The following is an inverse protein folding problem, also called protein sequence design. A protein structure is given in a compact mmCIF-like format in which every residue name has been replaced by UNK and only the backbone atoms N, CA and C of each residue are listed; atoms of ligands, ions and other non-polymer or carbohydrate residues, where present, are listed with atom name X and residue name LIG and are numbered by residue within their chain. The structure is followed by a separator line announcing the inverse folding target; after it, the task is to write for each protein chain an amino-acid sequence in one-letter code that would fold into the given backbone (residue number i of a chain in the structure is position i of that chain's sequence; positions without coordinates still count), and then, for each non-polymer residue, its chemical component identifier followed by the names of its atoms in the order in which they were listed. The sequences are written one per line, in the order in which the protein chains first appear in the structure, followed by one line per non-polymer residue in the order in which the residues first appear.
data_IF_687842818073
#
_entry.id   IF_687842818073
#
_cell.length_a   1.000
_cell.length_b   1.000
_cell.length_c   1.000
_cell.angle_alpha   90.00
_cell.angle_beta   90.00
_cell.angle_gamma   90.00
#
_symmetry.space_group_name_H-M   'P 1'
#
loop_
_entity.id
_entity.type
_entity.pdbx_description
1 polymer ?
#
# COMPACT_ATOMS: atom_id res chain seq x y z
N UNK A 1 6.79 24.33 5.14
CA UNK A 1 7.56 23.52 6.32
C UNK A 1 7.10 24.42 7.66
N UNK A 2 6.37 23.83 8.27
CA UNK A 2 5.64 24.36 9.20
C UNK A 2 6.68 24.53 10.91
N UNK A 3 7.99 24.18 10.48
CA UNK A 3 9.24 24.00 11.35
C UNK A 3 8.98 22.85 12.54
N UNK A 4 8.14 21.84 12.09
CA UNK A 4 7.95 20.96 13.47
C UNK A 4 8.45 19.69 13.50
N UNK A 5 8.97 19.54 14.67
CA UNK A 5 9.66 18.60 14.62
C UNK A 5 8.75 17.23 15.06
N UNK A 6 9.20 15.88 14.02
CA UNK A 6 8.45 14.62 14.01
C UNK A 6 8.69 14.29 15.26
N UNK A 7 7.48 13.64 15.56
CA UNK A 7 7.88 12.63 17.55
C UNK A 7 8.41 11.89 17.24
N UNK A 8 8.59 10.68 15.67
CA UNK A 8 8.69 9.48 15.64
C UNK A 8 9.58 9.49 14.06
N UNK A 9 10.86 8.79 14.29
CA UNK A 9 11.60 8.69 12.75
C UNK A 9 10.64 7.53 12.13
N UNK A 10 10.08 7.30 11.11
CA UNK A 10 9.76 6.94 10.23
C UNK A 10 10.72 5.93 9.18
N UNK A 11 11.36 6.59 8.67
CA UNK A 11 12.47 6.72 7.61
C UNK A 11 13.97 5.93 8.05
N UNK A 12 13.97 5.62 9.33
CA UNK A 12 15.46 4.82 9.90
C UNK A 12 16.37 3.58 8.46
N UNK A 13 15.84 3.05 8.60
CA UNK A 13 16.60 1.86 7.99
C UNK A 13 15.67 1.42 6.93
N UNK A 14 16.00 0.80 5.64
CA UNK A 14 15.39 -0.04 4.48
C UNK A 14 13.85 -1.12 5.58
N UNK A 15 15.14 -2.27 5.97
CA UNK A 15 14.83 -3.15 6.85
C UNK A 15 14.15 -2.95 7.95
N UNK A 16 13.07 -3.65 8.26
CA UNK A 16 12.10 -4.14 9.11
C UNK A 16 13.30 -3.73 10.77
N UNK A 17 13.89 -4.57 10.40
CA UNK A 17 15.18 -5.04 11.90
C UNK A 17 15.47 -3.56 11.68
N UNK A 18 16.13 -2.84 11.18
CA UNK A 18 16.53 -1.55 11.35
C UNK A 18 15.74 -0.53 11.74
N UNK A 19 14.39 -0.62 11.69
CA UNK A 19 13.24 1.01 12.34
C UNK A 19 13.17 0.69 13.73
N UNK A 20 12.95 1.75 14.04
CA UNK A 20 13.28 2.35 15.01
C UNK A 20 11.84 1.43 15.81
N UNK A 21 11.85 0.94 17.11
CA UNK A 21 10.85 0.17 17.89
C UNK A 21 9.45 1.06 18.05
N UNK A 22 9.95 2.14 18.49
CA UNK A 22 8.81 3.00 18.78
C UNK A 22 8.03 3.60 17.74
N UNK A 23 8.66 3.05 16.09
CA UNK A 23 7.70 3.41 14.98
C UNK A 23 8.43 2.40 13.76
N UNK A 24 7.53 1.24 13.39
CA UNK A 24 7.73 0.40 12.60
C UNK A 24 6.70 0.65 11.30
N UNK A 25 7.40 1.14 10.16
CA UNK A 25 6.60 0.88 8.78
C UNK A 25 6.77 -0.76 8.49
N UNK A 26 5.79 -1.19 7.93
CA UNK A 26 6.27 -2.00 6.98
C UNK A 26 5.60 -1.97 5.33
N UNK A 27 6.26 -1.65 4.57
CA UNK A 27 6.28 -1.80 3.28
C UNK A 27 5.70 -2.77 2.54
N UNK A 28 4.22 -2.92 1.95
CA UNK A 28 3.99 -4.43 1.38
C UNK A 28 4.55 -4.71 0.21
N UNK A 29 4.97 -3.22 -0.59
CA UNK A 29 5.77 -3.57 -1.99
C UNK A 29 7.31 -4.20 -1.78
N UNK A 30 7.60 -3.48 -0.69
CA UNK A 30 9.49 -3.80 -0.38
C UNK A 30 9.09 -5.69 0.23
N UNK A 31 8.21 -5.67 0.95
CA UNK A 31 8.23 -6.81 1.84
C UNK A 31 7.88 -7.97 0.69
N UNK A 32 7.11 -7.91 -0.24
CA UNK A 32 6.83 -9.25 -1.59
C UNK A 32 7.46 -8.91 -2.65
N UNK A 33 8.08 -8.27 -2.59
CA UNK A 33 9.39 -7.88 -3.95
C UNK A 33 10.92 -8.05 -3.45
N UNK A 34 10.75 -8.54 -2.14
CA UNK A 34 12.04 -9.37 -1.09
C UNK A 34 13.31 -8.30 -1.11
N UNK A 35 12.50 -6.87 -1.04
CA UNK A 35 13.63 -5.49 -0.90
C UNK A 35 14.14 -5.54 -2.33
N UNK A 36 13.38 -5.49 -3.61
CA UNK A 36 14.09 -5.76 -4.75
C UNK A 36 14.94 -6.52 -5.53
N UNK A 37 14.36 -8.07 -4.83
CA UNK A 37 15.23 -9.20 -5.34
C UNK A 37 14.52 -9.90 -6.43
N UNK A 38 13.05 -9.66 -6.40
CA UNK A 38 12.16 -9.76 -8.26
C UNK A 38 12.35 -8.73 -8.85
N UNK A 39 12.52 -8.76 -9.99
CA UNK A 39 12.90 -8.33 -10.81
C UNK A 39 11.58 -7.24 -11.72
N UNK A 40 10.43 -7.82 -10.96
CA UNK A 40 9.25 -6.94 -10.81
C UNK A 40 8.35 -7.10 -9.70
N UNK A 41 8.50 -5.75 -9.48
CA UNK A 41 8.13 -5.62 -7.67
C UNK A 41 6.21 -5.92 -7.46
N UNK A 42 5.67 -5.75 -9.09
CA UNK A 42 4.07 -6.48 -8.74
C UNK A 42 3.15 -5.07 -8.50
N UNK A 43 2.12 -4.54 -8.98
CA UNK A 43 1.22 -3.91 -8.34
C UNK A 43 0.00 -4.80 -7.15
N UNK A 44 -0.32 -3.34 -6.66
CA UNK A 44 -1.48 -4.33 -5.70
C UNK A 44 -2.80 -5.25 -5.98
N UNK A 45 -3.13 -4.93 -7.61
CA UNK A 45 -3.73 -5.80 -8.41
C UNK A 45 -3.38 -7.21 -8.56
N UNK A 46 -1.68 -6.74 -8.66
CA UNK A 46 -1.27 -8.51 -9.10
C UNK A 46 -1.20 -9.22 -7.67
N UNK A 47 -0.69 -8.46 -6.79
CA UNK A 47 -0.71 -9.20 -5.41
C UNK A 47 -2.00 -10.04 -5.16
N UNK A 48 -3.07 -8.90 -5.03
CA UNK A 48 -4.33 -8.82 -4.32
C UNK A 48 -4.50 -10.29 -5.01
N UNK A 49 -4.59 -10.73 -6.27
CA UNK A 49 -5.21 -11.57 -7.68
C UNK A 49 -4.35 -13.06 -6.96
N UNK A 50 -2.87 -12.69 -6.65
CA UNK A 50 -2.24 -13.74 -6.38
C UNK A 50 -2.86 -14.52 -4.97
N UNK A 51 -3.07 -13.74 -3.95
CA UNK A 51 -3.72 -13.95 -2.82
C UNK A 51 -5.38 -14.35 -2.57
N UNK A 52 -5.91 -14.10 -4.20
CA UNK A 52 -7.45 -14.19 -4.41
C UNK A 52 -8.06 -13.77 -3.59
N UNK A 53 -7.77 -12.22 -3.04
CA UNK A 53 -8.03 -11.17 -2.69
C UNK A 53 -8.86 -10.16 -3.68
N UNK A 54 -10.05 -9.56 -3.16
CA UNK A 54 -11.13 -8.93 -4.50
C UNK A 54 -10.30 -7.27 -4.40
N UNK A 55 -9.48 -7.53 -5.46
CA UNK A 55 -8.74 -6.37 -6.48
C UNK A 55 -10.00 -4.94 -6.69
N UNK A 56 -9.02 -3.80 -5.69
CA UNK A 56 -9.58 -2.65 -5.91
C UNK A 56 -10.61 -2.51 -7.43
N UNK A 57 -9.57 -2.53 -8.61
CA UNK A 57 -10.15 -1.83 -9.85
C UNK A 57 -11.69 -3.19 -10.35
N UNK A 58 -12.11 -3.99 -9.43
CA UNK A 58 -13.29 -4.76 -9.43
C UNK A 58 -14.30 -3.27 -9.63
N UNK A 59 -14.16 -2.48 -8.40
CA UNK A 59 -14.99 -1.01 -8.85
C UNK A 59 -15.35 -0.20 -10.19
N UNK A 60 -14.44 -0.89 -11.11
CA UNK A 60 -13.94 -0.45 -12.89
C UNK A 60 -13.34 0.95 -12.40
N UNK A 61 -13.32 1.54 -11.31
CA UNK A 61 -12.72 3.19 -11.56
C UNK A 61 -11.23 2.87 -11.34
N UNK A 62 -10.31 3.24 -12.50
CA UNK A 62 -8.99 3.19 -12.34
C UNK A 62 -7.59 4.28 -11.68
N UNK A 63 -6.91 4.49 -11.62
CA UNK A 63 -6.02 5.35 -11.52
C UNK A 63 -6.12 6.73 -12.49
N UNK A 64 -6.19 5.90 -13.63
CA UNK A 64 -6.04 6.91 -15.08
C UNK A 64 -7.54 8.00 -14.50
N UNK A 65 -8.36 7.62 -14.26
CA UNK A 65 -9.97 8.46 -14.05
C UNK A 65 -9.77 9.06 -13.31
N UNK A 66 -9.05 8.96 -11.91
CA UNK A 66 -8.87 9.81 -11.28
C UNK A 66 -8.60 11.63 -11.12
N UNK A 67 -7.91 11.83 -12.43
CA UNK A 67 -8.19 13.16 -12.61
C UNK A 67 -9.04 13.80 -13.41
N UNK A 68 -9.73 12.79 -13.94
CA UNK A 68 -11.49 12.95 -14.79
C UNK A 68 -11.79 13.05 -13.87
N UNK A 69 -12.41 12.34 -12.90
CA UNK A 69 -13.55 12.49 -11.73
C UNK A 69 -13.26 13.63 -10.67
N UNK A 70 -11.69 13.96 -10.42
CA UNK A 70 -11.83 15.11 -9.90
C UNK A 70 -12.36 16.60 -10.32
N UNK A 71 -11.59 16.61 -12.14
CA UNK A 71 -12.26 17.54 -12.47
C UNK A 71 -13.78 17.71 -12.62
N UNK A 72 -14.55 16.81 -12.51
CA UNK A 72 -15.99 16.40 -12.31
C UNK A 72 -16.25 16.80 -10.67
N UNK A 73 -15.37 16.76 -10.29
CA UNK A 73 -15.58 17.32 -8.62
C UNK A 73 -16.62 15.92 -8.17
N UNK A 74 -16.65 14.30 -8.72
CA UNK A 74 -16.63 13.13 -8.19
C UNK A 74 -15.72 12.75 -7.29
N UNK A 75 -15.98 13.92 -5.79
CA UNK A 75 -14.75 13.25 -4.93
C UNK A 75 -15.25 11.85 -4.15
N UNK A 76 -16.45 11.42 -4.11
CA UNK A 76 -17.02 10.63 -3.77
C UNK A 76 -16.88 9.44 -3.91
N UNK A 77 -16.95 9.43 -5.18
CA UNK A 77 -16.48 8.36 -6.51
C UNK A 77 -14.53 7.98 -6.09
N UNK A 78 -14.11 9.14 -5.87
CA UNK A 78 -12.48 8.62 -5.70
C UNK A 78 -12.26 8.38 -3.83
N UNK A 79 -13.19 9.01 -3.19
CA UNK A 79 -12.65 8.58 -1.90
C UNK A 79 -13.57 6.62 -1.73
N UNK A 80 -14.28 6.02 -2.32
CA UNK A 80 -14.69 5.00 -2.25
C UNK A 80 -13.38 3.98 -3.23
N UNK A 81 -13.28 4.44 -3.77
CA UNK A 81 -12.09 3.36 -4.79
C UNK A 81 -10.73 3.84 -3.88
N UNK A 82 -10.48 4.55 -3.50
CA UNK A 82 -8.96 4.62 -2.30
C UNK A 82 -9.56 4.03 -0.67
N UNK A 83 -10.58 3.69 -0.64
CA UNK A 83 -10.86 2.92 0.48
C UNK A 83 -11.15 1.32 0.02
N UNK A 84 -11.39 0.90 -1.43
CA UNK A 84 -11.04 -0.13 -1.79
C UNK A 84 -9.73 -0.26 -1.68
N UNK A 85 -8.67 0.44 -2.03
CA UNK A 85 -7.19 0.00 -1.83
C UNK A 85 -6.72 0.04 -0.56
N UNK A 86 -7.64 1.04 0.84
CA UNK A 86 -6.64 0.45 2.03
C UNK A 86 -7.79 -0.88 2.61
N UNK A 87 -8.52 -1.55 1.91
CA UNK A 87 -9.01 -2.43 2.09
C UNK A 87 -8.25 -3.85 1.69
N UNK A 88 -7.77 -3.23 0.14
CA UNK A 88 -6.72 -4.61 -0.28
C UNK A 88 -5.69 -4.69 0.20
N UNK A 89 -4.95 -3.81 0.65
CA UNK A 89 -3.82 -3.43 1.14
C UNK A 89 -3.92 -4.29 2.86
N UNK A 90 -4.76 -4.11 3.82
CA UNK A 90 -5.11 -4.51 5.16
C UNK A 90 -5.04 -6.11 4.65
N UNK A 91 -5.76 -6.90 3.57
CA UNK A 91 -6.23 -8.03 3.27
C UNK A 91 -4.62 -8.72 3.48
N UNK A 92 -3.82 -7.92 2.41
CA UNK A 92 -2.55 -8.21 1.67
C UNK A 92 -1.94 -8.50 2.86
N UNK A 93 -1.45 -7.48 3.38
CA UNK A 93 -0.83 -7.33 5.35
C UNK A 93 -0.82 -8.42 6.04
N UNK A 94 -2.19 -8.81 5.99
CA UNK A 94 -2.44 -9.93 7.05
C UNK A 94 -1.94 -11.55 6.05
N UNK A 95 -2.32 -11.50 4.52
CA UNK A 95 -1.77 -12.64 4.42
C UNK A 95 -0.10 -12.23 4.10
N UNK A 96 0.50 -11.73 4.27
CA UNK A 96 1.99 -11.86 4.22
C UNK A 96 2.74 -11.76 5.27
N UNK A 97 1.85 -10.99 6.43
CA UNK A 97 2.05 -11.47 8.12
C UNK A 97 1.95 -13.41 8.48
N UNK A 98 0.93 -14.10 7.73
CA UNK A 98 0.40 -15.29 7.93
C UNK A 98 1.47 -16.07 7.52
N UNK A 99 2.15 -15.89 6.13
CA UNK A 99 2.49 -16.74 5.11
C UNK A 99 4.23 -16.42 5.38
N UNK A 100 4.38 -15.44 5.62
CA UNK A 100 5.98 -14.79 5.13
C UNK A 100 6.32 -13.62 5.61
N UNK A 101 6.17 -13.39 7.26
CA UNK A 101 7.04 -12.78 8.38
C UNK A 101 7.23 -13.86 8.94
N UNK A 102 8.86 -13.75 8.69
CA UNK A 102 9.44 -15.20 9.79
C UNK A 102 10.80 -14.06 10.80
#
# INVERSE_FOLDING_TARGET
MHGIRPTKDLMRGRYIYQHSPGAIHIDLQDQLSFYGALRRKGSLHLWSRVFGIESPKASGITGDDVGALYKAKKFTDIARYNVGDLRATNELYKRWEEYLSF
#
